data_IF_667253318052
#
_entry.id   IF_667253318052
#
_cell.length_a   1.000
_cell.length_b   1.000
_cell.length_c   1.000
_cell.angle_alpha   90.00
_cell.angle_beta   90.00
_cell.angle_gamma   90.00
#
_symmetry.space_group_name_H-M   'P 1'
#
loop_
_entity.id
_entity.type
_entity.pdbx_description
1 polymer ?
#
# COMPACT_ATOMS: atom_id res chain seq x y z
N UNK A 1 -5.98 6.79 -11.18
CA UNK A 1 -6.05 5.73 -9.75
C UNK A 1 -5.27 7.37 -8.90
N UNK A 2 -5.77 8.25 -7.84
CA UNK A 2 -4.70 9.09 -6.92
C UNK A 2 -4.08 8.21 -6.23
N UNK A 3 -2.72 7.75 -5.92
CA UNK A 3 -2.51 7.14 -4.18
C UNK A 3 -2.25 8.30 -3.36
N UNK A 4 -2.51 8.02 -2.07
CA UNK A 4 -2.07 9.06 -0.94
C UNK A 4 -1.03 8.70 -0.77
N UNK A 5 0.62 9.08 -0.39
CA UNK A 5 1.63 8.59 -0.38
C UNK A 5 2.13 8.95 0.82
N UNK A 6 0.96 9.67 1.91
CA UNK A 6 1.55 9.75 3.38
C UNK A 6 1.46 8.34 3.74
N UNK A 7 -0.16 7.84 3.31
CA UNK A 7 -0.72 6.97 3.58
C UNK A 7 0.14 5.74 3.55
N UNK A 8 0.01 5.70 2.16
CA UNK A 8 1.39 4.76 1.89
C UNK A 8 2.30 4.69 2.49
N UNK A 9 3.18 5.43 3.08
CA UNK A 9 4.19 5.41 3.14
C UNK A 9 4.48 4.98 5.19
N UNK A 10 2.78 5.48 5.63
CA UNK A 10 2.18 5.12 7.47
C UNK A 10 2.11 3.75 7.19
N UNK A 11 1.47 3.07 6.01
CA UNK A 11 1.76 1.53 5.68
C UNK A 11 2.85 0.68 6.08
N UNK A 12 3.59 1.26 5.09
CA UNK A 12 4.58 0.22 5.01
C UNK A 12 5.65 0.40 6.35
N UNK A 13 5.54 1.70 7.27
CA UNK A 13 6.90 1.79 8.07
C UNK A 13 5.75 1.54 9.52
N UNK A 14 4.49 0.85 9.12
CA UNK A 14 3.56 1.08 11.00
C UNK A 14 2.71 0.30 10.97
N UNK A 15 2.12 -0.46 9.63
CA UNK A 15 0.79 -1.52 9.99
C UNK A 15 1.68 -2.48 8.73
N UNK A 16 2.51 -3.06 9.22
CA UNK A 16 3.65 -3.91 8.70
C UNK A 16 3.07 -5.15 8.93
N UNK A 17 2.43 -5.55 10.30
CA UNK A 17 1.70 -6.66 10.67
C UNK A 17 0.35 -6.88 10.09
N UNK A 18 -0.06 -5.83 9.29
CA UNK A 18 -1.73 -5.58 8.78
C UNK A 18 -1.17 -6.38 6.89
N UNK A 19 0.00 -5.63 6.49
CA UNK A 19 0.81 -6.67 5.67
C UNK A 19 0.70 -8.25 5.51
N UNK A 20 1.41 -8.88 6.89
CA UNK A 20 1.66 -10.12 7.03
C UNK A 20 0.41 -10.28 7.10
N UNK A 21 -0.68 -10.22 7.80
CA UNK A 21 -1.91 -10.78 7.89
C UNK A 21 -2.71 -10.89 6.59
N UNK A 22 -2.75 -9.92 5.67
CA UNK A 22 -3.49 -9.81 4.18
C UNK A 22 -2.54 -10.86 3.70
N UNK A 23 -0.95 -11.45 3.15
CA UNK A 23 -0.42 -11.84 2.98
C UNK A 23 -0.26 -13.27 3.48
N UNK A 24 -0.76 -13.61 4.80
CA UNK A 24 -0.81 -14.73 5.20
C UNK A 24 -1.72 -15.99 4.31
N UNK A 25 -0.93 -17.07 4.11
CA UNK A 25 -1.42 -18.35 3.09
C UNK A 25 -1.99 -18.18 2.13
N UNK A 26 -1.62 -16.98 1.55
CA UNK A 26 -1.58 -16.87 -0.08
C UNK A 26 -0.20 -16.96 -0.81
N UNK A 27 0.99 -17.82 -0.64
CA UNK A 27 1.96 -18.02 -1.07
C UNK A 27 2.48 -16.60 -1.68
N UNK A 28 2.68 -15.50 -1.43
CA UNK A 28 3.04 -14.47 -1.76
C UNK A 28 3.86 -14.06 0.04
N UNK A 29 4.87 -13.66 -0.67
CA UNK A 29 6.02 -13.25 0.96
C UNK A 29 5.71 -11.82 0.84
N UNK A 30 5.42 -11.22 2.20
CA UNK A 30 5.37 -10.06 2.26
C UNK A 30 6.17 -9.03 1.97
N UNK A 31 7.55 -9.17 1.72
CA UNK A 31 8.60 -8.21 1.36
C UNK A 31 8.45 -8.19 -0.29
N UNK A 32 7.46 -9.31 -1.16
CA UNK A 32 7.47 -8.87 -2.43
C UNK A 32 6.36 -7.43 -2.44
N UNK A 33 4.88 -7.62 -1.67
CA UNK A 33 4.03 -6.50 -0.76
C UNK A 33 4.39 -5.34 -1.11
N UNK A 34 5.41 -5.30 0.50
CA UNK A 34 6.18 -3.80 0.72
C UNK A 34 7.08 -3.45 -0.42
N UNK A 35 7.59 -4.48 -1.17
CA UNK A 35 8.76 -4.34 -2.20
C UNK A 35 7.84 -3.15 -3.38
N UNK A 36 6.83 -3.78 -3.80
CA UNK A 36 5.93 -2.73 -5.09
C UNK A 36 5.17 -1.62 -3.99
N UNK A 37 5.01 -1.52 -2.98
CA UNK A 37 4.37 -0.05 -2.15
C UNK A 37 5.89 0.73 -2.42
N UNK A 38 6.90 0.39 -1.63
CA UNK A 38 8.56 1.13 -1.94
C UNK A 38 8.55 1.37 -3.29
N UNK A 39 8.52 0.51 -4.23
CA UNK A 39 8.65 1.19 -5.92
C UNK A 39 7.06 2.38 -6.06
N UNK A 40 6.25 2.43 -5.81
CA UNK A 40 5.09 3.45 -5.87
C UNK A 40 5.77 4.65 -5.05
N UNK A 41 6.02 4.55 -3.85
CA UNK A 41 6.53 5.72 -2.89
C UNK A 41 8.02 6.66 -4.25
N UNK A 42 9.08 5.66 -4.34
CA UNK A 42 9.92 5.62 -5.53
C UNK A 42 9.56 6.51 -6.95
N UNK A 43 8.24 6.62 -7.28
CA UNK A 43 7.43 7.16 -8.06
C UNK A 43 6.81 7.52 -8.59
N UNK A 44 6.54 8.27 -7.01
CA UNK A 44 5.21 9.61 -7.22
C UNK A 44 3.61 8.45 -7.24
N UNK A 45 3.27 7.51 -6.67
CA UNK A 45 2.47 6.64 -7.07
C UNK A 45 1.55 6.39 -8.21
N UNK A 46 2.80 6.44 -8.94
CA UNK A 46 2.21 6.03 -10.77
C UNK A 46 2.78 4.42 -10.74
N UNK A 47 0.74 4.06 -10.88
CA UNK A 47 0.96 2.77 -11.52
C UNK A 47 1.04 2.14 -12.08
N UNK A 48 0.82 3.49 -13.09
CA UNK A 48 1.30 2.79 -15.07
C UNK A 48 2.55 2.68 -15.10
N UNK A 49 3.33 2.61 -14.48
CA UNK A 49 4.82 1.69 -14.06
C UNK A 49 4.98 0.26 -13.46
N UNK A 50 3.54 -0.02 -12.96
CA UNK A 50 3.56 -1.12 -12.60
C UNK A 50 3.99 -2.14 -13.63
N UNK A 51 4.79 -3.53 -13.63
CA UNK A 51 4.08 -4.60 -14.51
C UNK A 51 2.93 -5.39 -14.44
N UNK A 52 2.48 -6.07 -14.46
CA UNK A 52 1.25 -6.61 -14.54
C UNK A 52 1.38 -7.83 -13.47
N UNK A 53 2.37 -8.08 -12.77
CA UNK A 53 2.65 -8.97 -11.66
C UNK A 53 2.63 -8.06 -10.54
N UNK A 54 3.13 -6.82 -10.60
CA UNK A 54 3.25 -5.91 -9.25
C UNK A 54 1.66 -5.42 -9.34
N UNK A 55 0.98 -5.37 -10.24
CA UNK A 55 -0.56 -4.72 -10.50
C UNK A 55 -1.10 -5.64 -9.87
N UNK A 56 -0.98 -6.97 -10.19
CA UNK A 56 -1.73 -8.12 -9.20
C UNK A 56 -1.22 -7.71 -7.86
N UNK A 57 -0.34 -7.68 -7.25
CA UNK A 57 0.16 -7.68 -6.41
C UNK A 57 -0.50 -6.41 -5.04
N UNK A 58 -0.37 -5.10 -6.03
CA UNK A 58 -1.01 -3.97 -5.70
C UNK A 58 -2.36 -4.13 -5.62
N UNK A 59 -3.38 -4.21 -6.65
CA UNK A 59 -4.91 -4.28 -6.42
C UNK A 59 -5.16 -5.61 -5.35
N UNK A 60 -4.28 -6.80 -5.41
CA UNK A 60 -4.94 -7.66 -4.11
C UNK A 60 -4.28 -7.27 -2.38
N UNK A 61 -3.73 -6.82 -2.14
CA UNK A 61 -2.89 -6.37 -0.79
C UNK A 61 -2.43 -4.99 -0.10
N UNK A 62 -2.05 -4.21 -1.56
CA UNK A 62 -1.69 -3.07 -0.98
C UNK A 62 -3.16 -2.08 -1.25
N UNK A 63 -3.74 -2.11 -2.43
CA UNK A 63 -4.87 -1.40 -2.49
C UNK A 63 -5.84 -1.50 -1.41
N UNK A 64 -6.67 -2.92 -1.10
CA UNK A 64 -7.59 -2.88 0.35
C UNK A 64 -7.28 -2.44 1.74
N UNK A 65 -5.98 -2.20 1.71
CA UNK A 65 -4.95 -1.84 2.99
C UNK A 65 -4.93 -0.26 3.03
N UNK A 66 -5.31 0.71 1.56
CA UNK A 66 -5.08 1.84 1.45
C UNK A 66 -6.17 2.48 1.67
N UNK A 67 -7.24 1.83 0.65
CA UNK A 67 -9.00 2.14 0.85
C UNK A 67 -9.51 2.52 2.68
N UNK A 68 -8.97 1.14 3.59
CA UNK A 68 -9.42 1.54 4.98
C UNK A 68 -9.31 2.54 6.12
N UNK A 69 -10.38 3.41 5.80
CA UNK A 69 -10.15 4.24 6.31
C UNK A 69 -9.03 4.58 7.90
N UNK A 70 -7.93 5.17 7.46
CA UNK A 70 -6.91 6.01 8.44
C UNK A 70 -6.91 7.14 9.05
N UNK A 71 -7.07 7.19 10.00
CA UNK A 71 -6.88 8.48 10.62
C UNK A 71 -5.60 9.26 11.35
N UNK A 72 -5.47 9.91 10.12
CA UNK A 72 -4.34 10.77 9.71
C UNK A 72 -3.92 11.46 11.36
N UNK A 73 -3.19 11.08 12.13
CA UNK A 73 -3.33 12.36 13.60
C UNK A 73 -2.61 13.49 13.41
N UNK A 74 -3.16 14.25 11.80
CA UNK A 74 -3.01 15.73 11.88
C UNK A 74 -4.09 16.26 10.44
N UNK A 75 -4.85 15.06 9.62
CA UNK A 75 -5.83 15.55 8.86
C UNK A 75 -7.09 16.09 10.11
N UNK A 76 -6.90 17.65 10.35
CA UNK A 76 -7.67 18.28 10.60
C UNK A 76 -8.97 18.43 9.74
N UNK A 77 -10.06 17.94 10.11
CA UNK A 77 -11.06 17.84 9.44
C UNK A 77 -11.47 19.14 9.21
N UNK A 78 -11.69 19.27 7.68
CA UNK A 78 -12.44 20.88 7.26
C UNK A 78 -13.81 20.45 6.61
N UNK A 79 -14.48 20.16 8.04
CA UNK A 79 -16.37 20.14 8.15
C UNK A 79 -16.65 20.88 8.93
#
# INVERSE_FOLDING_TARGET
MEIDLDVLSHLLKKRTDEIDAIVAGTGYLTRTVIGVGTFLLDHDGNIDLLTAKQQVTFERFLLPLLEKPWHHPGSSGAG
#
